data_IF_632050361774
#
_entry.id   IF_632050361774
#
_cell.length_a   1.000
_cell.length_b   1.000
_cell.length_c   1.000
_cell.angle_alpha   90.00
_cell.angle_beta   90.00
_cell.angle_gamma   90.00
#
_symmetry.space_group_name_H-M   'P 1'
#
loop_
_entity.id
_entity.type
_entity.pdbx_description
1 polymer ?
#
# COMPACT_ATOMS: atom_id res chain seq x y z
N UNK A 1 -12.85 37.60 -5.47
CA UNK A 1 -12.91 38.43 -4.44
C UNK A 1 -11.45 37.32 -3.55
N UNK A 2 -10.63 37.65 -2.96
CA UNK A 2 -9.44 37.15 -2.59
C UNK A 2 -10.45 36.59 -1.39
N UNK A 3 -10.75 35.05 -0.64
CA UNK A 3 -10.70 35.02 0.84
C UNK A 3 -9.65 35.53 1.61
N UNK A 4 -9.49 35.94 2.66
CA UNK A 4 -9.01 35.97 3.74
C UNK A 4 -8.66 34.29 4.16
N UNK A 5 -7.63 33.82 4.38
CA UNK A 5 -6.96 32.33 4.54
C UNK A 5 -7.21 32.81 6.29
N UNK A 6 -7.91 31.60 7.14
CA UNK A 6 -7.74 31.17 8.33
C UNK A 6 -6.60 30.96 9.15
N UNK A 7 -6.55 31.58 10.01
CA UNK A 7 -4.90 31.41 10.70
C UNK A 7 -5.38 29.59 11.80
N UNK A 8 -5.03 28.29 11.13
CA UNK A 8 -5.38 27.10 11.92
C UNK A 8 -4.67 27.17 13.07
N UNK A 9 -4.11 27.77 13.96
CA UNK A 9 -3.70 27.76 15.30
C UNK A 9 -4.32 28.42 15.97
N UNK A 10 -5.42 29.68 15.72
CA UNK A 10 -6.64 30.75 16.94
C UNK A 10 -7.65 30.94 16.07
N UNK A 11 -7.93 29.92 14.61
CA UNK A 11 -9.12 29.95 14.14
C UNK A 11 -9.66 31.96 13.28
N UNK A 12 -8.54 32.87 14.07
CA UNK A 12 -8.66 34.03 13.32
C UNK A 12 -8.45 34.58 11.69
N UNK A 13 -9.31 35.42 10.86
CA UNK A 13 -8.67 35.51 9.93
C UNK A 13 -7.72 36.11 9.92
N UNK A 14 -6.80 35.92 8.54
CA UNK A 14 -5.68 36.60 8.61
C UNK A 14 -5.41 38.02 8.42
N UNK A 15 -4.75 39.59 8.35
CA UNK A 15 -5.23 40.65 7.40
C UNK A 15 -3.96 40.41 6.10
N UNK A 16 -4.51 40.71 5.08
CA UNK A 16 -3.30 41.60 4.51
C UNK A 16 -2.56 42.81 4.40
N UNK A 17 -1.03 42.18 4.31
CA UNK A 17 -0.20 43.28 4.35
C UNK A 17 0.58 42.86 3.44
N UNK A 18 2.00 42.85 3.18
CA UNK A 18 2.97 42.93 2.66
C UNK A 18 4.58 42.27 3.62
N UNK A 19 5.36 42.37 2.57
CA UNK A 19 6.74 41.92 2.46
C UNK A 19 7.72 42.92 3.44
N UNK A 20 7.18 44.07 3.14
CA UNK A 20 7.70 45.00 3.85
C UNK A 20 7.69 45.05 5.63
N UNK A 21 6.50 45.05 5.80
CA UNK A 21 6.14 44.25 7.33
C UNK A 21 6.92 43.29 7.68
N UNK A 22 6.69 42.14 6.99
CA UNK A 22 7.61 41.05 7.18
C UNK A 22 8.23 40.66 7.10
N UNK A 23 9.11 41.14 6.25
CA UNK A 23 10.71 41.14 6.04
C UNK A 23 11.35 42.37 5.83
N UNK A 24 11.36 43.19 6.50
CA UNK A 24 12.16 44.73 7.09
C UNK A 24 13.70 44.74 6.23
N UNK A 25 13.97 43.18 6.36
CA UNK A 25 15.75 43.35 5.76
C UNK A 25 15.80 42.72 4.67
N UNK A 26 14.70 42.68 3.65
CA UNK A 26 14.67 42.03 2.39
C UNK A 26 14.22 43.16 1.43
N UNK A 27 14.44 44.34 1.08
CA UNK A 27 14.00 44.81 -0.14
C UNK A 27 13.16 44.34 -1.41
N UNK A 28 13.64 43.52 -1.52
CA UNK A 28 13.62 42.74 -2.87
C UNK A 28 12.03 41.76 -2.55
N UNK A 29 11.42 41.76 -1.46
CA UNK A 29 10.10 41.42 -1.13
C UNK A 29 9.13 42.46 -0.84
N UNK A 30 9.48 43.52 -0.67
CA UNK A 30 8.93 44.83 -0.11
C UNK A 30 7.18 44.79 -0.51
N UNK A 31 7.22 44.66 -1.96
CA UNK A 31 5.79 44.95 -2.30
C UNK A 31 5.28 43.29 -2.55
N UNK A 32 5.15 42.46 -2.13
CA UNK A 32 5.31 40.95 -2.12
C UNK A 32 3.81 41.04 -1.52
N UNK A 33 2.18 40.96 -1.77
CA UNK A 33 1.59 40.33 -0.17
C UNK A 33 1.71 39.24 0.11
N UNK A 34 1.67 39.26 1.49
CA UNK A 34 1.37 38.00 2.54
C UNK A 34 0.26 38.57 3.58
N UNK A 35 -0.28 37.46 3.66
CA UNK A 35 -1.37 37.07 5.08
C UNK A 35 -0.49 36.70 6.24
N UNK A 36 -1.15 37.63 7.02
CA UNK A 36 -0.25 37.81 8.90
C UNK A 36 -1.44 37.48 9.55
N UNK A 37 -1.65 36.47 10.46
CA UNK A 37 -2.22 36.54 11.65
C UNK A 37 -1.73 37.78 12.63
N UNK A 38 -3.76 38.32 13.33
CA UNK A 38 -3.47 39.35 13.90
C UNK A 38 -2.83 38.84 15.64
N UNK A 39 -3.33 37.64 15.99
CA UNK A 39 -2.96 37.23 17.45
C UNK A 39 -1.87 36.35 17.48
N UNK A 40 -1.78 35.49 16.48
CA UNK A 40 -0.71 34.80 16.76
C UNK A 40 0.98 35.30 16.14
N UNK A 41 2.01 35.36 16.79
CA UNK A 41 3.54 35.71 16.44
C UNK A 41 4.19 35.24 15.40
N UNK A 42 4.80 36.09 14.75
CA UNK A 42 5.48 35.22 13.40
C UNK A 42 4.08 34.36 12.80
N UNK A 43 3.16 34.56 12.21
CA UNK A 43 2.38 33.69 11.81
C UNK A 43 2.13 34.32 10.59
N UNK A 44 2.28 33.64 9.15
CA UNK A 44 2.21 34.24 8.01
C UNK A 44 1.81 33.28 6.95
N UNK A 45 1.60 33.71 5.65
CA UNK A 45 1.59 33.30 4.09
C UNK A 45 1.65 33.89 3.50
N UNK A 46 2.76 33.71 2.24
CA UNK A 46 3.07 34.56 1.50
C UNK A 46 1.69 34.11 0.23
N UNK A 47 1.57 34.39 -1.00
CA UNK A 47 0.51 34.56 -2.17
C UNK A 47 1.29 34.00 -3.63
N UNK A 48 0.12 33.38 -4.12
CA UNK A 48 0.95 33.55 -5.77
C UNK A 48 1.59 34.79 -6.33
N UNK A 49 2.23 34.79 -7.46
CA UNK A 49 2.90 36.13 -7.74
C UNK A 49 1.95 36.58 -8.82
N UNK A 50 2.16 38.39 -8.52
CA UNK A 50 0.80 39.42 -8.77
C UNK A 50 -0.52 38.93 -8.33
N UNK A 51 -0.42 37.95 -7.28
CA UNK A 51 -2.10 38.02 -6.95
C UNK A 51 -2.26 38.10 -5.48
N UNK A 52 -3.18 38.32 -4.47
CA UNK A 52 -3.46 38.18 -3.31
C UNK A 52 -3.86 36.74 -2.92
N UNK A 53 -3.36 35.64 -3.49
CA UNK A 53 -4.25 34.17 -3.55
C UNK A 53 -3.11 33.47 -2.18
N UNK A 54 -3.53 33.30 -1.39
CA UNK A 54 -2.63 32.82 -0.61
C UNK A 54 -1.95 31.65 -1.07
N UNK A 55 -1.21 31.20 -0.32
CA UNK A 55 -0.11 29.88 -0.80
C UNK A 55 -0.47 28.35 0.16
N UNK A 56 -1.83 29.25 0.83
CA UNK A 56 -1.67 27.83 2.25
C UNK A 56 -2.50 28.47 3.17
N UNK A 57 -2.35 27.77 4.51
CA UNK A 57 -2.53 28.96 5.43
C UNK A 57 -1.35 29.57 6.37
N UNK A 58 -1.45 30.54 7.13
CA UNK A 58 -0.62 30.90 8.11
C UNK A 58 -0.03 30.17 8.71
N UNK A 59 1.63 30.13 8.44
CA UNK A 59 2.27 29.23 9.51
C UNK A 59 3.35 29.66 10.25
N UNK A 60 3.10 29.58 11.28
CA UNK A 60 4.81 30.22 12.53
C UNK A 60 6.10 29.53 12.06
N UNK A 61 7.17 30.35 12.45
CA UNK A 61 8.64 29.39 11.55
C UNK A 61 8.39 27.85 11.95
N UNK A 62 8.62 27.37 12.65
CA UNK A 62 8.57 26.35 12.64
C UNK A 62 8.00 24.87 11.65
N UNK A 63 6.83 25.73 11.68
CA UNK A 63 6.16 24.92 10.00
C UNK A 63 5.98 24.90 9.21
N UNK A 64 6.66 26.76 8.66
CA UNK A 64 7.54 27.32 7.58
C UNK A 64 9.14 26.54 7.03
N UNK A 65 9.71 25.70 8.18
CA UNK A 65 10.67 25.11 8.20
C UNK A 65 10.19 23.61 7.79
N UNK A 66 9.29 23.26 8.65
CA UNK A 66 8.63 21.77 8.17
C UNK A 66 8.64 21.66 6.84
N UNK A 67 7.53 22.71 6.34
CA UNK A 67 7.26 22.47 5.13
C UNK A 67 8.06 22.29 3.64
N UNK A 68 9.21 23.68 4.31
CA UNK A 68 10.68 23.67 2.97
C UNK A 68 11.61 22.48 3.60
N UNK A 69 11.83 21.74 4.48
CA UNK A 69 12.44 20.61 4.53
C UNK A 69 11.73 19.53 3.62
N UNK A 70 10.31 19.23 3.82
CA UNK A 70 10.20 18.36 3.14
C UNK A 70 10.07 19.05 2.08
N UNK A 71 9.83 19.97 0.79
CA UNK A 71 9.77 20.07 -0.32
C UNK A 71 11.49 19.88 -0.60
N UNK A 72 12.56 20.59 -0.04
CA UNK A 72 13.63 19.88 -0.13
C UNK A 72 14.14 18.78 -0.18
N UNK A 73 14.45 17.95 0.87
CA UNK A 73 14.43 16.77 1.32
C UNK A 73 13.68 15.54 0.23
N UNK A 74 12.46 15.53 -0.16
CA UNK A 74 11.60 15.10 -0.34
C UNK A 74 11.02 15.01 -2.03
N UNK A 75 10.06 16.31 -1.88
CA UNK A 75 9.30 16.19 -3.00
C UNK A 75 9.94 16.60 -4.00
N UNK A 76 11.29 17.77 -4.07
CA UNK A 76 11.57 18.45 -5.17
C UNK A 76 12.85 17.87 -5.79
N UNK A 77 13.60 16.90 -4.86
CA UNK A 77 14.50 16.00 -5.97
C UNK A 77 13.83 14.68 -6.53
N UNK A 78 12.06 14.33 -6.42
CA UNK A 78 11.69 13.54 -6.94
C UNK A 78 11.07 14.08 -8.33
N UNK A 79 10.86 15.09 -8.51
CA UNK A 79 10.35 15.59 -9.90
C UNK A 79 11.40 16.50 -10.68
N UNK A 80 12.30 16.95 -10.00
CA UNK A 80 13.11 17.83 -10.58
C UNK A 80 13.85 16.62 -11.25
N UNK A 81 14.88 15.49 -10.55
CA UNK A 81 15.05 14.72 -10.98
C UNK A 81 14.59 13.34 -11.98
N UNK A 82 13.13 13.94 -12.59
CA UNK A 82 12.66 12.56 -13.22
C UNK A 82 13.42 13.00 -14.76
N UNK A 83 13.82 13.89 -15.42
CA UNK A 83 14.07 13.68 -16.59
C UNK A 83 15.29 13.10 -16.70
N UNK A 84 16.52 12.68 -15.44
CA UNK A 84 17.43 11.91 -15.72
C UNK A 84 17.14 10.24 -15.00
N UNK A 85 16.17 9.71 -15.13
CA UNK A 85 15.21 8.84 -14.55
C UNK A 85 15.76 7.81 -15.29
N UNK A 86 16.00 7.82 -16.62
CA UNK A 86 16.46 6.58 -17.76
C UNK A 86 15.10 6.66 -18.34
N UNK A 87 14.03 6.49 -18.07
CA UNK A 87 12.20 6.39 -19.18
C UNK A 87 12.62 7.86 -19.88
N UNK A 88 13.40 8.63 -19.81
CA UNK A 88 13.15 10.05 -20.98
C UNK A 88 14.54 10.30 -21.33
N UNK A 89 14.10 10.68 -22.89
CA UNK A 89 15.35 11.46 -23.47
C UNK A 89 14.96 12.59 -23.88
N UNK A 90 15.25 13.94 -23.19
CA UNK A 90 14.57 15.16 -23.03
C UNK A 90 15.64 15.48 -24.18
N UNK A 91 15.60 16.24 -25.76
CA UNK A 91 15.94 16.32 -26.63
C UNK A 91 16.25 18.50 -26.72
N UNK A 92 15.74 18.90 -25.81
CA UNK A 92 15.78 20.33 -25.10
C UNK A 92 15.75 20.65 -23.78
N UNK A 93 15.65 21.99 -23.96
CA UNK A 93 15.75 22.27 -22.15
C UNK A 93 14.08 22.41 -22.02
N UNK A 94 13.31 22.77 -22.87
CA UNK A 94 11.80 22.81 -23.11
C UNK A 94 11.40 21.73 -22.77
N UNK A 95 11.18 20.40 -23.47
CA UNK A 95 11.20 18.43 -23.26
C UNK A 95 11.72 18.52 -21.67
N UNK A 96 12.31 18.92 -20.60
CA UNK A 96 13.11 18.95 -19.67
C UNK A 96 12.21 19.48 -18.84
N UNK A 97 11.73 20.83 -19.21
CA UNK A 97 10.86 21.36 -17.98
C UNK A 97 9.44 20.76 -18.22
N UNK A 98 8.93 20.29 -19.21
CA UNK A 98 7.67 19.64 -19.78
C UNK A 98 7.31 18.43 -19.01
N UNK A 99 9.00 17.82 -18.89
CA UNK A 99 9.15 16.34 -17.95
C UNK A 99 8.65 16.45 -16.72
N UNK A 100 9.32 17.86 -16.02
CA UNK A 100 9.25 18.00 -14.63
C UNK A 100 8.04 18.19 -14.20
N UNK A 101 7.20 19.63 -15.04
CA UNK A 101 5.87 19.58 -14.76
C UNK A 101 5.11 18.61 -14.37
N UNK A 102 4.91 17.67 -15.78
CA UNK A 102 4.10 16.30 -15.75
C UNK A 102 4.49 15.55 -14.31
N UNK A 103 6.02 15.67 -13.92
CA UNK A 103 6.43 14.74 -13.11
C UNK A 103 5.91 15.70 -11.91
N UNK A 104 6.07 16.50 -11.46
CA UNK A 104 5.78 17.65 -10.42
C UNK A 104 4.00 16.78 -10.39
N UNK A 105 3.26 17.06 -10.78
CA UNK A 105 2.00 16.51 -11.05
C UNK A 105 1.71 15.22 -10.42
N UNK A 106 2.38 14.50 -11.34
CA UNK A 106 2.13 12.76 -10.19
C UNK A 106 2.63 12.40 -9.37
N UNK A 107 3.76 13.56 -8.36
CA UNK A 107 4.31 13.32 -7.38
C UNK A 107 3.44 13.50 -5.76
N UNK A 108 2.15 14.72 -6.49
CA UNK A 108 1.85 15.14 -5.62
C UNK A 108 0.35 13.94 -5.55
N UNK A 109 -0.10 13.69 -6.70
CA UNK A 109 -1.05 12.08 -6.87
C UNK A 109 -0.67 11.28 -6.31
N UNK A 110 0.60 10.90 -6.08
CA UNK A 110 1.14 9.97 -5.64
C UNK A 110 1.10 10.13 -3.96
N UNK A 111 1.43 11.35 -3.76
CA UNK A 111 1.55 11.97 -1.73
C UNK A 111 -0.06 11.41 -1.57
N UNK A 112 -0.66 12.40 -2.39
CA UNK A 112 -2.08 12.83 -1.80
C UNK A 112 -2.78 11.14 -1.61
N UNK A 113 -2.56 10.29 -2.84
CA UNK A 113 -3.14 8.57 -2.78
C UNK A 113 -2.71 7.93 -1.36
N UNK A 114 -0.77 8.29 -0.74
CA UNK A 114 -0.46 7.44 0.10
C UNK A 114 -0.96 8.24 1.17
N UNK A 115 -1.62 9.33 1.56
CA UNK A 115 -1.87 10.02 2.34
C UNK A 115 -3.52 9.93 2.92
N UNK A 116 -3.68 9.14 2.17
CA UNK A 116 -5.82 9.71 2.10
C UNK A 116 -6.05 10.78 1.87
N UNK A 117 -4.94 11.78 0.91
CA UNK A 117 -5.82 13.21 0.59
C UNK A 117 -6.51 12.81 -0.76
N UNK A 118 -7.41 14.04 -1.40
CA UNK A 118 -7.17 14.43 -2.44
C UNK A 118 -6.69 14.92 -2.58
N UNK A 119 -6.62 15.39 -4.25
CA UNK A 119 -5.61 16.07 -5.01
C UNK A 119 -5.44 17.48 -4.36
N UNK A 120 -6.47 17.88 -4.37
CA UNK A 120 -6.91 19.56 -3.55
C UNK A 120 -6.39 19.46 -2.07
N UNK A 121 -6.99 18.77 -1.37
CA UNK A 121 -6.20 18.84 0.00
C UNK A 121 -4.62 18.68 0.07
N UNK A 122 -3.91 17.49 -1.02
CA UNK A 122 -2.71 17.24 -1.08
C UNK A 122 -1.78 18.75 -1.41
N UNK A 123 -2.06 20.16 -0.35
CA UNK A 123 -1.00 20.97 -0.53
C UNK A 123 -0.22 20.93 0.32
N UNK A 124 1.30 21.13 0.32
CA UNK A 124 1.84 21.20 1.35
C UNK A 124 2.01 22.64 1.64
N UNK A 125 0.74 23.51 1.82
CA UNK A 125 1.23 25.01 2.19
C UNK A 125 -0.11 24.72 3.23
N UNK A 126 -0.76 23.79 2.73
CA UNK A 126 -1.85 23.61 4.17
C UNK A 126 -1.81 22.03 4.90
N UNK A 127 -0.08 22.09 4.76
CA UNK A 127 0.10 20.75 6.11
C UNK A 127 -0.14 21.26 7.20
N UNK A 128 -0.29 20.71 8.24
CA UNK A 128 0.19 20.56 9.62
C UNK A 128 1.73 19.95 9.84
N UNK A 129 2.50 19.59 11.04
CA UNK A 129 3.79 19.99 11.42
C UNK A 129 3.77 18.18 11.17
N UNK A 130 2.80 17.61 11.74
CA UNK A 130 2.63 16.19 11.65
C UNK A 130 2.00 15.83 9.88
N UNK A 131 1.32 16.37 9.33
CA UNK A 131 1.08 15.81 7.94
C UNK A 131 2.35 15.66 7.23
N UNK A 132 3.34 17.20 7.64
CA UNK A 132 4.93 17.13 7.11
C UNK A 132 5.73 15.62 7.45
N UNK A 133 5.30 15.60 8.47
CA UNK A 133 6.14 14.08 9.07
C UNK A 133 5.55 12.56 8.33
N UNK A 134 4.08 13.13 8.23
CA UNK A 134 3.59 11.78 7.62
C UNK A 134 4.13 11.67 5.86
N UNK A 135 3.97 12.92 5.33
CA UNK A 135 4.35 12.99 4.13
C UNK A 135 6.03 12.58 3.34
N UNK A 136 6.85 13.20 4.52
CA UNK A 136 7.94 12.91 4.92
C UNK A 136 8.18 11.16 4.80
N UNK A 137 7.49 10.25 5.33
CA UNK A 137 7.52 8.85 5.66
C UNK A 137 7.00 8.51 4.72
N UNK A 138 5.99 9.04 4.10
CA UNK A 138 5.45 8.66 2.75
C UNK A 138 6.44 8.12 1.78
N UNK A 139 7.50 9.46 1.77
CA UNK A 139 8.31 9.35 0.55
C UNK A 139 9.56 8.93 0.35
N UNK A 140 9.96 8.45 1.94
CA UNK A 140 11.49 8.27 2.42
C UNK A 140 11.71 6.75 1.29
N UNK A 141 12.73 6.89 0.93
CA UNK A 141 13.01 5.83 0.01
C UNK A 141 12.61 5.50 -1.58
N UNK A 142 11.62 6.56 -2.10
CA UNK A 142 10.47 6.51 -3.20
C UNK A 142 11.98 7.09 -3.93
N UNK A 143 11.58 6.45 -5.11
CA UNK A 143 12.07 7.16 -6.43
C UNK A 143 11.31 7.49 -7.45
N UNK A 144 11.80 8.74 -8.06
CA UNK A 144 10.64 8.94 -9.04
C UNK A 144 10.01 7.88 -10.35
N UNK A 145 11.06 6.77 -10.49
CA UNK A 145 10.44 5.61 -10.89
C UNK A 145 9.03 4.97 -10.43
N UNK A 146 9.61 4.42 -9.00
CA UNK A 146 8.59 4.49 -8.19
C UNK A 146 6.97 5.11 -8.74
N UNK A 147 6.73 6.19 -8.12
CA UNK A 147 5.72 7.35 -8.74
C UNK A 147 5.49 7.21 -10.33
N UNK A 148 5.93 7.01 -11.52
CA UNK A 148 5.79 6.60 -12.12
C UNK A 148 4.99 5.49 -13.01
N UNK A 149 5.84 4.11 -12.43
CA UNK A 149 5.14 2.85 -12.73
C UNK A 149 3.90 3.03 -11.61
N UNK A 150 3.71 3.85 -10.70
CA UNK A 150 2.14 3.82 -9.75
C UNK A 150 1.38 4.64 -10.76
N UNK A 151 1.54 5.87 -11.25
CA UNK A 151 1.26 6.17 -12.19
C UNK A 151 0.26 6.07 -13.64
N UNK A 152 0.94 4.87 -14.04
CA UNK A 152 0.89 4.37 -15.16
C UNK A 152 -0.17 2.66 -15.02
N UNK A 153 -0.27 2.78 -14.11
CA UNK A 153 -1.24 1.39 -13.07
C UNK A 153 -2.61 2.13 -13.19
N UNK A 154 -2.69 3.44 -12.60
CA UNK A 154 -3.31 4.29 -12.35
C UNK A 154 -3.81 4.27 -10.69
N UNK A 155 -4.68 5.23 -10.47
CA UNK A 155 -5.70 5.21 -8.62
C UNK A 155 -6.51 4.21 -9.36
N UNK A 156 -6.47 3.06 -10.31
CA UNK A 156 -7.06 1.28 -9.75
C UNK A 156 -6.70 1.29 -8.40
N UNK A 157 -8.06 1.31 -7.02
CA UNK A 157 -8.21 0.75 -6.17
C UNK A 157 -7.37 -0.30 -6.37
N UNK A 158 -6.32 -1.11 -5.45
CA UNK A 158 -6.10 -2.43 -5.79
C UNK A 158 -7.70 -2.65 -6.08
N UNK A 159 -7.60 -3.24 -6.88
CA UNK A 159 -9.12 -4.40 -7.63
C UNK A 159 -9.23 -4.77 -6.39
N UNK A 160 -10.44 -4.51 -5.56
CA UNK A 160 -10.41 -5.33 -4.05
C UNK A 160 -10.56 -6.63 -4.29
N UNK A 161 -9.46 -7.36 -3.84
CA UNK A 161 -8.29 -8.77 -4.72
C UNK A 161 -9.76 -9.00 -5.56
N UNK A 162 -10.60 -8.98 -6.50
CA UNK A 162 -11.56 -9.35 -6.91
C UNK A 162 -11.96 -10.65 -6.74
N UNK A 163 -12.29 -10.88 -5.59
CA UNK A 163 -12.05 -12.37 -4.91
C UNK A 163 -12.24 -13.25 -5.77
N UNK A 164 -10.81 -13.61 -6.04
CA UNK A 164 -10.76 -14.85 -7.62
C UNK A 164 -11.58 -15.94 -6.20
N UNK A 165 -12.96 -15.96 -6.64
CA UNK A 165 -13.66 -17.33 -6.06
C UNK A 165 -12.93 -18.35 -6.81
N UNK A 166 -12.15 -18.98 -5.63
CA UNK A 166 -11.28 -19.92 -5.94
C UNK A 166 -11.65 -20.58 -7.23
N UNK A 167 -11.32 -20.50 -8.28
CA UNK A 167 -11.75 -21.75 -9.05
C UNK A 167 -11.40 -22.83 -8.85
N UNK A 168 -12.91 -23.63 -8.71
CA UNK A 168 -12.52 -24.87 -8.28
C UNK A 168 -11.06 -25.95 -8.83
N UNK A 169 -10.18 -26.03 -8.61
CA UNK A 169 -9.27 -27.15 -9.20
C UNK A 169 -9.62 -28.03 -10.29
N UNK A 170 -9.09 -28.08 -11.66
CA UNK A 170 -9.74 -28.53 -12.81
C UNK A 170 -10.22 -30.12 -12.38
N UNK A 171 -11.41 -30.11 -12.95
CA UNK A 171 -12.27 -31.45 -12.71
C UNK A 171 -11.32 -32.49 -12.33
N UNK A 172 -10.88 -33.61 -11.46
CA UNK A 172 -10.78 -34.57 -11.72
C UNK A 172 -11.50 -35.88 -11.55
N UNK A 173 -10.71 -36.69 -12.22
CA UNK A 173 -11.77 -38.05 -12.38
C UNK A 173 -12.43 -38.51 -11.28
N UNK A 174 -13.19 -39.15 -11.52
CA UNK A 174 -14.09 -39.44 -10.45
C UNK A 174 -13.27 -40.59 -9.58
N UNK A 175 -13.31 -40.02 -8.05
CA UNK A 175 -12.16 -40.94 -7.20
C UNK A 175 -12.45 -42.39 -6.89
N UNK A 176 -11.25 -43.19 -7.51
CA UNK A 176 -10.86 -44.50 -7.44
C UNK A 176 -11.64 -44.91 -5.60
N UNK A 177 -12.24 -46.23 -5.38
CA UNK A 177 -12.35 -47.20 -4.21
C UNK A 177 -11.11 -46.85 -3.34
N UNK A 178 -9.85 -47.01 -3.71
CA UNK A 178 -9.02 -46.84 -2.79
C UNK A 178 -8.70 -45.62 -2.44
N UNK A 179 -8.78 -44.34 -3.00
CA UNK A 179 -8.91 -43.15 -2.57
C UNK A 179 -10.01 -42.64 -1.66
N UNK A 180 -11.23 -43.22 -1.91
CA UNK A 180 -12.29 -43.06 -0.64
C UNK A 180 -12.03 -43.91 0.61
N UNK A 181 -11.22 -45.11 0.67
CA UNK A 181 -10.83 -45.73 1.42
C UNK A 181 -9.94 -45.06 2.57
N UNK A 182 -8.94 -44.06 1.67
CA UNK A 182 -7.75 -43.32 1.80
C UNK A 182 -8.18 -42.18 2.38
N UNK A 183 -9.70 -41.70 2.41
CA UNK A 183 -9.67 -39.76 2.73
C UNK A 183 -10.45 -40.42 4.20
N UNK A 184 -11.22 -41.52 4.43
CA UNK A 184 -11.53 -41.76 5.67
C UNK A 184 -11.19 -42.31 6.22
N UNK A 185 -9.24 -42.51 6.20
CA UNK A 185 -8.25 -42.64 7.13
C UNK A 185 -7.65 -41.34 7.37
N UNK A 186 -7.45 -40.68 6.31
CA UNK A 186 -7.40 -39.40 6.57
C UNK A 186 -8.00 -38.43 7.37
N UNK A 187 -9.07 -37.99 7.02
CA UNK A 187 -10.19 -37.73 8.37
C UNK A 187 -9.98 -38.09 9.71
N UNK A 188 -10.35 -39.21 9.84
CA UNK A 188 -9.79 -39.99 11.47
C UNK A 188 -8.65 -39.69 11.76
N UNK A 189 -7.99 -40.02 11.52
CA UNK A 189 -6.47 -39.26 11.78
C UNK A 189 -5.84 -38.19 12.15
N UNK A 190 -6.49 -37.14 10.77
CA UNK A 190 -6.24 -35.89 11.15
C UNK A 190 -7.03 -35.21 12.52
N UNK A 191 -8.01 -36.08 12.76
CA UNK A 191 -9.25 -35.44 13.60
C UNK A 191 -8.35 -35.65 15.38
N UNK A 192 -8.28 -37.18 15.04
CA UNK A 192 -7.03 -37.58 16.10
C UNK A 192 -6.17 -37.03 17.07
N UNK A 193 -5.07 -36.14 15.75
CA UNK A 193 -4.34 -35.36 15.75
C UNK A 193 -4.48 -33.87 15.79
N UNK A 194 -5.45 -33.35 15.46
CA UNK A 194 -5.99 -31.78 16.15
C UNK A 194 -5.88 -32.40 17.53
N UNK A 195 -6.98 -33.62 18.11
CA UNK A 195 -7.11 -33.60 19.84
C UNK A 195 -5.79 -33.52 20.34
N UNK A 196 -4.82 -34.67 19.86
CA UNK A 196 -4.00 -34.88 20.29
C UNK A 196 -2.49 -34.89 19.79
N UNK A 197 -1.86 -33.31 19.65
CA UNK A 197 -0.79 -33.21 18.65
C UNK A 197 0.53 -34.29 18.63
N UNK A 198 0.50 -35.44 19.94
CA UNK A 198 1.40 -36.15 19.85
C UNK A 198 0.85 -37.03 18.76
N UNK A 199 0.23 -37.61 17.97
CA UNK A 199 -0.19 -38.39 16.97
C UNK A 199 0.50 -37.89 15.59
N UNK A 200 0.37 -36.31 15.32
CA UNK A 200 1.14 -35.71 14.58
C UNK A 200 2.01 -36.60 14.11
N UNK A 201 3.19 -37.41 14.81
CA UNK A 201 4.70 -37.82 14.75
C UNK A 201 5.43 -36.88 14.34
N UNK A 202 6.62 -37.53 13.82
CA UNK A 202 7.91 -36.40 13.87
C UNK A 202 7.82 -35.94 12.40
N UNK A 203 7.98 -34.52 12.45
CA UNK A 203 7.92 -33.42 11.86
C UNK A 203 9.48 -33.46 10.22
N UNK A 204 9.19 -33.59 9.14
CA UNK A 204 10.09 -33.74 8.14
C UNK A 204 10.17 -32.08 7.23
N UNK A 205 11.29 -31.50 7.39
CA UNK A 205 11.04 -30.20 6.20
C UNK A 205 11.73 -30.53 5.08
N UNK A 206 11.44 -29.75 4.35
CA UNK A 206 11.81 -30.00 2.81
C UNK A 206 11.76 -28.93 1.93
N UNK A 207 12.70 -28.62 1.08
CA UNK A 207 12.86 -27.11 0.63
C UNK A 207 12.81 -27.46 -0.92
N UNK A 208 11.96 -26.92 -1.15
CA UNK A 208 11.09 -27.15 -3.20
C UNK A 208 11.19 -26.02 -3.55
N UNK A 209 12.22 -26.04 -4.85
CA UNK A 209 12.89 -25.41 -5.46
C UNK A 209 11.92 -25.41 -6.80
N UNK A 210 10.98 -24.45 -7.25
CA UNK A 210 10.10 -24.49 -8.48
C UNK A 210 10.64 -23.72 -9.71
N UNK A 211 10.77 -24.29 -10.82
CA UNK A 211 11.53 -23.37 -12.01
C UNK A 211 10.99 -22.34 -12.10
N UNK A 212 11.57 -21.87 -12.87
CA UNK A 212 11.05 -20.22 -13.76
C UNK A 212 9.71 -19.42 -13.83
N UNK A 213 9.71 -18.00 -12.96
CA UNK A 213 10.42 -18.04 -12.12
C UNK A 213 10.62 -18.51 -10.62
N UNK A 214 11.91 -18.84 -10.41
CA UNK A 214 12.36 -19.37 -9.30
C UNK A 214 11.75 -18.78 -8.07
N UNK A 215 10.58 -19.86 -7.51
CA UNK A 215 9.72 -19.91 -5.98
C UNK A 215 10.23 -21.13 -5.47
N UNK A 216 10.89 -20.46 -4.33
CA UNK A 216 11.18 -21.44 -3.55
C UNK A 216 9.88 -21.97 -2.83
N UNK A 217 9.26 -23.02 -2.05
CA UNK A 217 8.72 -23.04 -1.04
C UNK A 217 9.09 -23.93 0.12
N UNK A 218 9.13 -23.90 1.24
CA UNK A 218 9.08 -24.39 2.21
C UNK A 218 7.86 -25.59 2.35
N UNK A 219 8.03 -27.12 2.11
CA UNK A 219 7.40 -27.66 2.55
C UNK A 219 7.25 -28.46 3.95
N UNK A 220 6.53 -28.76 4.88
CA UNK A 220 6.89 -29.23 6.15
C UNK A 220 5.44 -30.57 6.30
N UNK A 221 6.21 -31.77 6.31
CA UNK A 221 5.62 -32.94 6.06
C UNK A 221 5.18 -33.39 8.06
N UNK A 222 4.36 -34.65 8.45
CA UNK A 222 4.03 -35.54 9.22
C UNK A 222 4.47 -36.51 9.21
N UNK A 223 4.86 -37.93 10.09
CA UNK A 223 4.98 -39.08 9.57
C UNK A 223 3.38 -39.61 10.00
N UNK A 224 3.12 -39.07 11.34
CA UNK A 224 1.49 -39.10 11.33
C UNK A 224 0.62 -38.91 10.71
N UNK A 225 0.81 -38.16 9.91
CA UNK A 225 -0.34 -38.03 8.89
C UNK A 225 -0.38 -38.13 7.27
N UNK A 226 -0.19 -38.71 6.71
CA UNK A 226 0.19 -38.94 5.19
C UNK A 226 -0.71 -38.30 4.79
N UNK A 227 0.05 -37.54 3.31
CA UNK A 227 -0.41 -36.56 2.66
C UNK A 227 -1.09 -35.48 2.90
N UNK A 228 -0.86 -35.10 4.70
CA UNK A 228 -1.16 -33.44 5.01
C UNK A 228 0.25 -33.02 5.40
N UNK A 229 0.52 -31.73 4.73
CA UNK A 229 1.73 -30.92 4.57
C UNK A 229 0.82 -29.55 4.90
N UNK A 230 2.28 -28.66 5.67
CA UNK A 230 2.13 -26.93 5.51
C UNK A 230 2.86 -26.81 4.45
N UNK A 231 2.59 -25.72 3.13
CA UNK A 231 3.50 -25.38 2.01
C UNK A 231 3.14 -23.59 1.96
N UNK A 232 4.00 -22.89 2.08
CA UNK A 232 3.58 -21.95 2.11
C UNK A 232 2.57 -20.68 2.77
N UNK A 233 2.56 -21.79 4.41
CA UNK A 233 1.75 -20.82 5.04
C UNK A 233 0.29 -21.26 4.82
N UNK A 234 0.24 -22.84 3.59
CA UNK A 234 -1.16 -22.80 3.85
C UNK A 234 -1.22 -24.92 4.47
N UNK A 235 -2.37 -25.10 4.37
CA UNK A 235 -2.39 -26.80 4.85
C UNK A 235 -2.78 -27.02 3.47
N UNK A 236 -2.23 -28.27 3.00
CA UNK A 236 -2.67 -29.17 2.07
C UNK A 236 -2.98 -30.43 2.06
N UNK A 237 -4.14 -31.49 1.74
CA UNK A 237 -3.91 -32.84 1.53
C UNK A 237 -3.67 -33.26 0.08
N UNK A 238 -2.72 -34.40 -0.30
CA UNK A 238 -3.11 -34.94 -1.66
C UNK A 238 -3.98 -35.47 -2.23
N UNK A 239 -5.35 -35.75 -1.08
CA UNK A 239 -6.61 -36.18 -2.03
C UNK A 239 -7.30 -35.47 -2.16
N UNK A 240 -7.32 -34.01 -1.26
CA UNK A 240 -7.49 -33.33 -1.97
C UNK A 240 -6.57 -32.02 -2.98
N UNK A 241 -5.87 -32.59 -4.21
CA UNK A 241 -5.22 -31.59 -4.75
C UNK A 241 -5.98 -29.81 -5.33
N UNK A 242 -4.85 -29.07 -5.01
CA UNK A 242 -5.28 -28.01 -5.34
C UNK A 242 -6.08 -26.93 -4.51
N UNK A 243 -6.53 -27.94 -2.99
CA UNK A 243 -6.91 -27.10 -2.16
C UNK A 243 -6.05 -26.55 -0.92
N UNK A 244 -6.21 -25.18 -0.46
CA UNK A 244 -5.07 -24.90 0.50
C UNK A 244 -6.38 -24.46 1.70
N UNK A 245 -5.67 -25.08 2.92
CA UNK A 245 -6.42 -24.93 4.16
C UNK A 245 -5.49 -23.93 5.17
N UNK A 246 -6.42 -22.96 5.84
CA UNK A 246 -6.10 -22.27 7.25
C UNK A 246 -5.78 -23.55 8.36
N UNK A 247 -5.46 -22.95 9.92
CA UNK A 247 -5.32 -24.11 10.40
C UNK A 247 -7.09 -24.46 10.94
N UNK A 248 -7.12 -23.20 11.08
CA UNK A 248 -8.71 -23.28 11.54
C UNK A 248 -9.77 -23.97 10.56
N UNK A 249 -9.62 -23.89 9.37
CA UNK A 249 -10.20 -24.36 8.04
C UNK A 249 -10.00 -25.87 7.95
N UNK A 250 -8.55 -26.73 8.68
CA UNK A 250 -8.29 -27.99 9.06
C UNK A 250 -9.44 -28.73 9.49
N UNK A 251 -9.83 -28.20 10.70
CA UNK A 251 -10.88 -28.78 11.62
C UNK A 251 -12.33 -28.83 11.01
N UNK A 252 -12.85 -27.15 10.66
CA UNK A 252 -13.80 -26.62 10.36
C UNK A 252 -14.12 -27.32 8.47
N UNK A 253 -13.08 -27.74 7.69
CA UNK A 253 -13.45 -27.81 6.45
C UNK A 253 -12.56 -29.10 5.64
N UNK A 254 -11.40 -29.10 5.97
CA UNK A 254 -10.61 -30.10 5.32
C UNK A 254 -11.11 -31.32 5.90
N UNK A 255 -11.24 -31.60 6.78
CA UNK A 255 -11.78 -33.22 7.47
C UNK A 255 -13.40 -33.50 6.92
N UNK A 256 -14.08 -32.15 6.97
CA UNK A 256 -14.97 -32.71 6.08
C UNK A 256 -15.61 -33.23 4.73
N UNK A 257 -14.20 -31.99 4.07
CA UNK A 257 -14.22 -32.69 2.70
C UNK A 257 -13.54 -33.97 2.19
N UNK A 258 -12.82 -34.70 3.31
CA UNK A 258 -12.13 -35.52 3.47
C UNK A 258 -13.40 -36.92 3.79
N UNK A 259 -14.12 -35.99 4.41
CA UNK A 259 -15.53 -37.26 4.68
C UNK A 259 -16.36 -37.04 3.48
N UNK A 260 -16.75 -36.61 2.67
CA UNK A 260 -17.32 -36.45 1.58
C UNK A 260 -16.79 -36.98 0.72
N UNK A 261 -15.22 -37.21 0.66
CA UNK A 261 -15.04 -38.18 -0.78
C UNK A 261 -15.24 -39.46 -0.30
N UNK A 262 -14.98 -40.06 0.89
CA UNK A 262 -14.67 -41.25 1.44
C UNK A 262 -16.42 -41.89 1.29
N UNK A 263 -17.41 -41.28 1.82
CA UNK A 263 -18.78 -41.41 1.91
C UNK A 263 -19.39 -41.45 0.56
N UNK A 264 -19.44 -40.50 -0.27
CA UNK A 264 -19.94 -39.38 -1.47
C UNK A 264 -19.06 -39.87 -2.72
N UNK A 265 -17.93 -39.59 -2.39
CA UNK A 265 -16.75 -39.62 -4.13
C UNK A 265 -16.88 -38.28 -4.28
N UNK A 266 -17.53 -37.10 -3.11
CA UNK A 266 -18.03 -35.67 -3.87
C UNK A 266 -16.49 -34.93 -3.39
N UNK A 267 -15.77 -33.98 -3.73
CA UNK A 267 -14.32 -33.42 -3.79
C UNK A 267 -15.07 -32.04 -3.76
N UNK A 268 -14.41 -31.12 -2.79
CA UNK A 268 -15.05 -30.02 -2.71
C UNK A 268 -15.10 -29.05 -4.22
N UNK A 269 -16.33 -28.33 -4.39
CA UNK A 269 -16.31 -27.69 -5.37
C UNK A 269 -16.31 -25.83 -5.51
N UNK A 270 -16.09 -25.54 -4.33
CA UNK A 270 -15.53 -23.86 -3.96
C UNK A 270 -15.52 -23.86 -2.93
N UNK A 271 -13.71 -22.76 -2.89
CA UNK A 271 -13.81 -22.24 -1.88
C UNK A 271 -14.55 -21.75 -0.87
N UNK A 272 -14.37 -22.09 0.85
CA UNK A 272 -15.21 -21.84 1.34
C UNK A 272 -14.17 -20.49 2.71
N UNK A 273 -13.67 -20.66 2.32
CA UNK A 273 -12.33 -19.38 3.03
C UNK A 273 -12.04 -18.40 2.12
N UNK A 274 -12.22 -17.40 2.34
CA UNK A 274 -12.13 -15.94 1.67
C UNK A 274 -10.63 -15.29 2.42
N UNK A 275 -9.85 -16.53 2.64
CA UNK A 275 -8.89 -15.90 3.24
C UNK A 275 -7.38 -15.92 3.03
N UNK A 276 -6.47 -14.95 2.57
CA UNK A 276 -5.34 -14.85 2.28
C UNK A 276 -4.49 -15.15 0.74
N UNK A 277 -5.20 -14.02 -0.07
CA UNK A 277 -4.46 -12.99 -0.99
C UNK A 277 -2.46 -13.83 -0.94
N UNK A 278 -2.54 -14.57 -1.79
CA UNK A 278 -0.93 -14.72 -2.27
C UNK A 278 -0.59 -13.90 -3.30
#
# INVERSE_FOLDING_TARGET
MTTAPICPACDTAARLTDGAEIYPHRPDLADKPIWACTICEDTYVGCHPGTETPLGFPADAGLREARMLLHRNRIDPLWKGAPDCGAYRPESDAARKQIQRAARARVYRFLANRMGLTEEACHTGMFTVEQCREAYAALNRVTYLDVRKWAQVGDRPAKPKKERKAKAPTPLPEPTEAERGAAAIAAVVLRAALSDPSLMGEASTAFLDFGSPRRGAVLRTWAGLPGFSLMSGAYHHDLLPGWQYSMDEVAAEMIPDLEALAERGERPTQATSQGVAA
#
